data_IF_290283321851
#
_entry.id   IF_290283321851
#
_cell.length_a   1.000
_cell.length_b   1.000
_cell.length_c   1.000
_cell.angle_alpha   90.00
_cell.angle_beta   90.00
_cell.angle_gamma   90.00
#
_symmetry.space_group_name_H-M   'P 1'
#
loop_
_entity.id
_entity.type
_entity.pdbx_description
1 polymer ?
#
# COMPACT_ATOMS: atom_id res chain seq x y z
N UNK A 1 8.82 23.48 -0.28
CA UNK A 1 9.19 21.91 -0.67
C UNK A 1 8.07 21.16 -0.27
N UNK A 2 7.18 20.71 -1.25
CA UNK A 2 6.19 19.79 -0.82
C UNK A 2 6.19 18.65 -1.57
N UNK A 3 7.21 17.48 -0.49
CA UNK A 3 7.42 16.51 -0.47
C UNK A 3 6.06 15.43 -1.39
N UNK A 4 6.25 15.49 -2.24
CA UNK A 4 4.93 14.61 -3.14
C UNK A 4 4.29 13.82 -2.37
N UNK A 5 3.22 13.12 -2.13
CA UNK A 5 2.83 11.95 -1.48
C UNK A 5 2.95 10.97 -2.31
N UNK A 6 3.71 9.55 -1.93
CA UNK A 6 4.91 8.60 -2.73
C UNK A 6 3.61 7.34 -2.40
N UNK A 7 2.62 7.31 -3.58
CA UNK A 7 1.99 5.97 -4.14
C UNK A 7 2.75 4.79 -4.69
N UNK A 8 2.67 3.65 -4.16
CA UNK A 8 3.23 2.67 -4.60
C UNK A 8 2.47 1.50 -5.69
N UNK A 9 1.15 2.36 -5.59
CA UNK A 9 0.49 1.74 -6.82
C UNK A 9 -0.56 0.96 -6.34
N UNK A 10 -1.33 0.48 -6.99
CA UNK A 10 -2.52 -0.61 -6.63
C UNK A 10 -2.24 -2.08 -7.29
N UNK A 11 -2.40 -2.47 -5.84
CA UNK A 11 -2.16 -3.76 -6.27
C UNK A 11 -3.65 -4.76 -6.11
N UNK A 12 -3.91 -5.71 -6.93
CA UNK A 12 -5.02 -7.05 -6.83
C UNK A 12 -4.29 -7.95 -7.33
N UNK A 13 -5.69 -9.04 -6.46
CA UNK A 13 -5.55 -10.35 -6.50
C UNK A 13 -7.21 -10.31 -7.41
N UNK A 14 -6.68 -11.27 -8.47
CA UNK A 14 -7.97 -11.93 -8.96
C UNK A 14 -8.64 -12.90 -8.92
N UNK A 15 -7.88 -13.67 -7.96
CA UNK A 15 -8.36 -15.08 -7.40
C UNK A 15 -9.51 -14.73 -6.34
N UNK A 16 -8.82 -13.90 -5.09
CA UNK A 16 -9.72 -13.49 -3.95
C UNK A 16 -10.15 -12.57 -4.18
N UNK A 17 -10.79 -11.56 -5.51
CA UNK A 17 -11.73 -10.59 -5.22
C UNK A 17 -10.93 -9.70 -4.40
N UNK A 18 -9.39 -9.43 -4.13
CA UNK A 18 -8.77 -8.50 -3.49
C UNK A 18 -8.40 -7.45 -3.62
N UNK A 19 -8.16 -5.71 -3.20
CA UNK A 19 -7.12 -5.17 -3.65
C UNK A 19 -6.35 -4.59 -2.19
N UNK A 20 -5.28 -4.09 -2.68
CA UNK A 20 -4.31 -3.76 -1.49
C UNK A 20 -3.91 -2.20 -2.26
N UNK A 21 -3.56 -1.49 -1.78
CA UNK A 21 -2.86 -0.07 -1.86
C UNK A 21 -1.92 0.64 -0.87
N UNK A 22 -0.77 1.30 -1.11
CA UNK A 22 -0.23 1.99 0.08
C UNK A 22 0.09 3.77 -0.47
N UNK A 23 -0.18 4.44 0.20
CA UNK A 23 0.45 5.52 0.15
C UNK A 23 1.20 6.54 1.13
N UNK A 24 2.28 7.05 0.77
CA UNK A 24 3.41 7.49 1.66
C UNK A 24 3.50 8.88 1.91
N UNK A 25 3.02 9.73 2.66
CA UNK A 25 3.00 11.17 3.04
C UNK A 25 4.48 11.41 4.11
N UNK A 26 5.31 11.95 4.07
CA UNK A 26 6.39 11.85 4.85
C UNK A 26 6.67 10.82 5.60
N UNK A 27 6.26 10.48 6.75
CA UNK A 27 6.82 9.67 7.81
C UNK A 27 5.31 8.65 7.65
N UNK A 28 4.22 9.38 7.36
CA UNK A 28 2.98 8.56 7.57
C UNK A 28 2.77 7.35 6.22
N UNK A 29 2.19 6.36 6.71
CA UNK A 29 1.84 5.03 5.59
C UNK A 29 0.62 4.85 5.70
N UNK A 30 -0.63 5.45 4.76
CA UNK A 30 -1.96 4.63 4.74
C UNK A 30 -1.86 3.34 3.49
N UNK A 31 -2.41 2.35 4.33
CA UNK A 31 -2.60 1.23 3.42
C UNK A 31 -4.06 1.06 3.44
N UNK A 32 -4.83 1.24 2.04
CA UNK A 32 -6.06 0.38 2.06
C UNK A 32 -6.20 -0.56 1.48
N UNK A 33 -7.08 -1.69 1.63
CA UNK A 33 -7.14 -2.79 1.75
C UNK A 33 -8.86 -3.68 1.59
N UNK A 34 -8.92 -4.89 0.39
CA UNK A 34 -10.26 -5.18 0.96
C UNK A 34 -10.89 -6.20 -0.20
N UNK A 35 -12.25 -5.59 -0.27
CA UNK A 35 -12.71 -6.37 -1.95
C UNK A 35 -13.03 -5.36 -2.42
N UNK A 36 -12.56 -5.65 -4.13
CA UNK A 36 -12.65 -5.07 -5.02
C UNK A 36 -14.34 -4.40 -5.22
N UNK A 37 -14.69 -3.39 -5.07
CA UNK A 37 -16.00 -3.32 -5.55
C UNK A 37 -16.84 -2.54 -4.13
N UNK A 38 -15.18 -2.78 -2.98
CA UNK A 38 -16.30 -2.28 -1.54
C UNK A 38 -15.17 -0.83 -1.04
N UNK A 39 -15.69 -0.33 -0.08
CA UNK A 39 -15.23 0.91 0.34
C UNK A 39 -13.60 0.38 0.93
N UNK A 40 -13.56 -0.79 1.46
CA UNK A 40 -12.20 -1.44 2.46
C UNK A 40 -12.06 -0.95 3.36
N UNK A 41 -11.04 -1.32 4.14
CA UNK A 41 -10.61 -1.05 5.17
C UNK A 41 -9.30 -0.37 5.02
N UNK A 42 -8.96 0.57 5.74
CA UNK A 42 -7.86 2.01 5.69
C UNK A 42 -7.12 1.40 6.88
N UNK A 43 -5.73 1.54 7.18
CA UNK A 43 -4.89 1.65 8.41
C UNK A 43 -3.83 2.24 7.83
N UNK A 44 -3.82 3.43 9.23
CA UNK A 44 -2.76 4.44 9.09
C UNK A 44 -1.39 4.04 10.05
N UNK A 45 0.10 4.23 9.32
CA UNK A 45 1.04 4.11 10.82
C UNK A 45 2.03 5.20 10.31
N UNK A 46 2.44 5.84 11.21
CA UNK A 46 3.47 6.89 11.42
C UNK A 46 4.83 5.63 11.44
N UNK A 47 5.63 6.41 11.25
CA UNK A 47 7.49 6.26 11.48
C UNK A 47 8.28 7.31 11.99
N UNK A 48 9.03 6.88 12.77
CA UNK A 48 10.39 7.39 13.00
C UNK A 48 11.14 8.22 11.98
N UNK A 49 10.99 7.56 10.74
CA UNK A 49 11.84 8.18 9.44
C UNK A 49 11.02 7.83 8.11
N UNK A 50 11.31 8.98 7.00
CA UNK A 50 10.40 8.45 5.88
C UNK A 50 11.07 7.23 5.33
N UNK A 51 12.34 7.35 5.73
CA UNK A 51 13.04 5.74 4.31
C UNK A 51 12.74 4.68 5.39
N UNK A 52 12.01 4.80 6.50
CA UNK A 52 11.53 3.69 7.45
C UNK A 52 9.95 2.88 6.68
N UNK A 53 9.46 4.13 6.44
CA UNK A 53 7.92 3.98 6.37
C UNK A 53 8.05 3.75 4.60
N UNK A 54 8.91 3.89 3.72
CA UNK A 54 9.38 3.23 2.72
C UNK A 54 9.98 2.22 2.49
N UNK A 55 10.63 1.63 3.32
CA UNK A 55 10.70 0.30 3.45
C UNK A 55 9.56 -0.53 4.19
N UNK A 56 9.16 -0.02 5.09
CA UNK A 56 7.65 -0.72 5.25
C UNK A 56 6.87 -1.14 3.91
N UNK A 57 7.05 -0.53 3.22
CA UNK A 57 5.93 -0.54 2.52
C UNK A 57 6.57 -1.55 1.41
N UNK A 58 7.46 -1.53 1.14
CA UNK A 58 8.34 -2.66 0.13
C UNK A 58 8.27 -3.76 0.09
N UNK A 59 8.44 -4.07 1.50
CA UNK A 59 8.42 -5.49 2.58
C UNK A 59 7.05 -6.19 2.29
N UNK A 60 5.84 -5.03 2.67
CA UNK A 60 4.80 -5.14 2.06
C UNK A 60 4.32 -5.69 0.94
N UNK A 61 4.54 -4.74 0.03
CA UNK A 61 4.79 -4.92 -1.30
C UNK A 61 5.18 -6.45 -1.75
N UNK A 62 6.66 -6.54 -1.80
CA UNK A 62 7.05 -8.01 -1.74
C UNK A 62 6.14 -8.90 -1.36
N UNK A 63 5.71 -8.95 -0.20
CA UNK A 63 4.75 -10.05 0.23
C UNK A 63 3.42 -10.25 -0.35
N UNK A 64 2.87 -9.21 -0.79
CA UNK A 64 1.30 -9.27 -1.43
C UNK A 64 1.77 -9.82 -2.85
N UNK A 65 3.22 -9.73 -3.44
CA UNK A 65 3.24 -10.30 -4.73
C UNK A 65 3.54 -11.53 -4.66
N UNK A 66 4.14 -12.20 -3.79
CA UNK A 66 4.28 -13.71 -3.23
C UNK A 66 3.00 -14.31 -3.02
N UNK A 67 2.12 -13.37 -1.80
CA UNK A 67 0.52 -14.24 -2.28
C UNK A 67 0.01 -14.15 -3.48
N UNK A 68 0.33 -13.40 -4.81
CA UNK A 68 -0.08 -13.35 -5.79
C UNK A 68 -1.04 -12.50 -6.37
N UNK A 69 -1.14 -10.88 -5.90
CA UNK A 69 -1.56 -10.40 -6.11
C UNK A 69 -0.45 -9.57 -6.96
N UNK A 70 -1.05 -8.39 -8.04
CA UNK A 70 -0.42 -7.84 -9.10
C UNK A 70 -0.70 -6.23 -9.59
N UNK A 71 0.31 -5.81 -9.29
CA UNK A 71 0.03 -4.16 -9.62
C UNK A 71 -0.83 -4.33 -10.72
N UNK A 72 -1.85 -2.96 -10.47
CA UNK A 72 -2.21 -2.68 -11.40
C UNK A 72 -2.14 -1.08 -11.46
N UNK A 73 -2.01 -0.59 -12.75
CA UNK A 73 -1.95 1.19 -13.08
C UNK A 73 -3.44 1.27 -13.15
#
# INVERSE_FOLDING_TARGET
>A
MTEGAKTTGRYENAETHRFWSAKIIGTFVTISFGNIGTSGHRASREFGTPQAAERFVIEQVKSKIAEGFRKVD
#
